data_IF_338262200681
#
_entry.id   IF_338262200681
#
_cell.length_a   1.000
_cell.length_b   1.000
_cell.length_c   1.000
_cell.angle_alpha   90.00
_cell.angle_beta   90.00
_cell.angle_gamma   90.00
#
_symmetry.space_group_name_H-M   'P 1'
#
loop_
_entity.id
_entity.type
_entity.pdbx_description
1 polymer ?
#
# COMPACT_ATOMS: atom_id res chain seq x y z
N UNK A 1 -17.17 3.20 -19.41
CA UNK A 1 -16.56 2.08 -20.78
C UNK A 1 -14.98 2.68 -20.19
N UNK A 2 -14.16 1.17 -20.37
CA UNK A 2 -12.61 1.58 -20.51
C UNK A 2 -12.33 2.31 -21.60
N UNK A 3 -11.43 3.44 -22.00
CA UNK A 3 -11.25 3.66 -23.46
C UNK A 3 -9.94 2.91 -23.91
N UNK A 4 -9.80 1.61 -23.42
CA UNK A 4 -8.31 0.44 -23.91
C UNK A 4 -8.80 0.72 -25.21
N UNK A 5 -10.00 0.71 -26.11
CA UNK A 5 -10.16 0.20 -27.26
C UNK A 5 -9.95 1.23 -28.57
N UNK A 6 -10.25 2.43 -27.33
CA UNK A 6 -9.98 3.44 -28.61
C UNK A 6 -8.48 4.09 -28.58
N UNK A 7 -7.48 4.25 -28.14
CA UNK A 7 -6.22 3.75 -27.51
C UNK A 7 -5.53 3.91 -28.93
N UNK A 8 -5.06 4.72 -29.67
CA UNK A 8 -3.92 4.57 -31.17
C UNK A 8 -2.73 3.85 -30.55
N UNK A 9 -2.17 3.37 -31.18
CA UNK A 9 -0.44 2.79 -30.98
C UNK A 9 -0.07 4.17 -30.62
N UNK A 10 0.40 4.31 -29.64
CA UNK A 10 1.30 5.15 -28.97
C UNK A 10 0.35 5.92 -27.45
N UNK A 11 -1.47 6.13 -27.68
CA UNK A 11 -1.90 6.78 -26.51
C UNK A 11 -2.14 6.00 -25.02
N UNK A 12 -1.63 4.89 -25.39
CA UNK A 12 -1.83 4.21 -24.12
C UNK A 12 -0.25 4.60 -23.48
N UNK A 13 -0.09 5.28 -22.94
CA UNK A 13 1.47 5.87 -22.76
C UNK A 13 1.52 5.84 -21.18
N UNK A 14 2.20 4.63 -20.76
CA UNK A 14 2.65 4.65 -19.66
C UNK A 14 4.11 5.57 -18.95
N UNK A 15 3.23 6.75 -18.44
CA UNK A 15 3.57 7.63 -16.90
C UNK A 15 4.54 7.45 -15.92
N UNK A 16 6.07 7.65 -16.20
CA UNK A 16 6.48 7.66 -14.79
C UNK A 16 5.98 8.71 -13.71
N UNK A 17 5.92 7.71 -12.58
CA UNK A 17 5.41 8.64 -11.20
C UNK A 17 6.74 8.98 -10.64
N UNK A 18 7.07 10.05 -10.03
CA UNK A 18 8.39 10.53 -10.13
C UNK A 18 8.08 10.63 -8.35
N UNK A 19 8.79 10.07 -6.94
CA UNK A 19 8.81 10.37 -5.71
C UNK A 19 10.16 10.28 -5.11
N UNK A 20 10.37 10.70 -4.50
CA UNK A 20 11.66 10.79 -3.63
C UNK A 20 11.31 9.95 -2.12
N UNK A 21 10.30 9.81 -1.55
CA UNK A 21 9.47 9.50 -0.47
C UNK A 21 9.43 8.16 -0.35
N UNK A 22 9.11 6.85 -1.45
CA UNK A 22 8.84 5.79 -1.96
C UNK A 22 9.93 5.46 -2.47
N UNK A 23 10.68 4.61 -2.14
CA UNK A 23 12.16 4.07 -2.62
C UNK A 23 11.42 2.84 -4.12
N UNK A 24 10.59 2.98 -4.56
CA UNK A 24 10.05 2.40 -5.53
C UNK A 24 9.51 2.97 -6.81
N UNK A 25 9.03 2.30 -8.34
CA UNK A 25 9.23 3.16 -9.49
C UNK A 25 7.67 3.03 -9.81
N UNK A 26 7.04 3.96 -9.81
CA UNK A 26 5.61 3.71 -10.12
C UNK A 26 5.39 4.27 -11.71
N UNK A 27 4.75 3.39 -12.28
CA UNK A 27 4.44 3.01 -13.57
C UNK A 27 2.95 3.60 -14.10
N UNK A 28 2.08 4.78 -14.16
CA UNK A 28 1.01 4.54 -14.29
C UNK A 28 0.23 4.64 -15.86
N UNK A 29 -0.90 4.00 -15.56
CA UNK A 29 -1.42 3.47 -17.05
C UNK A 29 -2.77 4.36 -16.51
N UNK A 30 -2.92 5.90 -17.55
CA UNK A 30 -4.48 6.40 -17.07
C UNK A 30 -5.30 5.95 -18.76
N UNK A 31 -6.48 5.16 -18.01
CA UNK A 31 -7.38 5.06 -18.45
C UNK A 31 -8.41 5.75 -19.08
N UNK A 32 -9.09 6.69 -18.13
CA UNK A 32 -9.58 7.40 -18.59
C UNK A 32 -9.61 8.73 -17.30
N UNK A 33 -9.01 10.23 -18.01
CA UNK A 33 -9.08 11.45 -16.64
C UNK A 33 -8.42 10.96 -15.25
N UNK A 34 -7.56 10.10 -15.25
CA UNK A 34 -6.91 9.70 -14.13
C UNK A 34 -5.62 10.64 -13.63
N UNK A 35 -5.41 11.34 -14.97
CA UNK A 35 -3.83 12.56 -14.92
C UNK A 35 -4.33 13.55 -15.83
N UNK A 36 -3.74 14.54 -14.92
CA UNK A 36 -4.35 16.19 -15.71
C UNK A 36 -3.88 16.23 -17.16
N UNK A 37 -4.82 17.30 -17.97
CA UNK A 37 -4.54 16.84 -19.55
C UNK A 37 -3.49 17.59 -19.62
N UNK A 38 -3.00 18.87 -19.03
CA UNK A 38 -1.41 19.18 -19.03
C UNK A 38 -0.50 18.43 -18.69
N UNK A 39 -0.04 17.20 -18.29
CA UNK A 39 0.33 16.44 -18.04
C UNK A 39 0.33 14.83 -19.04
N UNK A 40 -0.69 14.83 -19.79
CA UNK A 40 -1.11 14.04 -20.59
C UNK A 40 0.12 13.12 -21.71
N UNK A 41 0.81 14.06 -22.10
CA UNK A 41 2.16 13.90 -22.63
C UNK A 41 3.95 13.74 -22.17
N UNK A 42 3.59 13.70 -20.96
CA UNK A 42 4.91 14.11 -19.96
C UNK A 42 5.11 12.22 -19.66
N UNK A 43 6.45 12.03 -20.07
CA UNK A 43 7.20 11.37 -19.44
C UNK A 43 7.20 10.47 -18.10
N UNK A 44 7.25 11.76 -17.45
CA UNK A 44 7.59 11.69 -16.09
C UNK A 44 6.57 13.26 -15.23
N UNK A 45 5.55 12.08 -14.16
CA UNK A 45 5.06 13.33 -13.78
C UNK A 45 4.86 13.19 -12.41
N UNK A 46 4.61 14.09 -11.88
CA UNK A 46 4.40 14.30 -10.09
C UNK A 46 3.14 14.25 -9.65
N UNK A 47 2.86 13.74 -7.90
CA UNK A 47 1.70 13.76 -7.72
C UNK A 47 0.68 14.58 -7.71
N UNK A 48 1.09 15.84 -7.91
CA UNK A 48 0.16 16.82 -8.28
C UNK A 48 -0.84 16.89 -9.56
N UNK A 49 -0.33 15.63 -10.55
CA UNK A 49 -1.08 15.54 -11.58
C UNK A 49 -1.73 14.86 -11.68
N UNK A 50 -1.66 14.17 -10.65
CA UNK A 50 -2.71 12.73 -10.44
C UNK A 50 -4.11 13.33 -10.44
N UNK A 51 -5.35 13.03 -10.71
CA UNK A 51 -6.70 13.96 -11.03
C UNK A 51 -7.56 12.07 -10.07
N UNK A 52 -6.67 10.93 -10.19
CA UNK A 52 -7.83 10.20 -9.99
C UNK A 52 -8.10 10.35 -8.24
N UNK A 53 -9.25 10.41 -8.38
CA UNK A 53 -9.71 10.63 -6.46
C UNK A 53 -8.64 9.17 -5.77
N UNK A 54 -9.52 7.52 -5.78
CA UNK A 54 -8.79 6.51 -5.54
C UNK A 54 -7.28 6.37 -5.05
N UNK A 55 -6.28 6.92 -6.32
CA UNK A 55 -5.17 6.88 -6.59
C UNK A 55 -4.82 7.81 -5.27
N UNK A 56 -5.01 9.28 -5.74
CA UNK A 56 -4.29 10.19 -4.95
C UNK A 56 -4.77 9.82 -3.15
N UNK A 57 -5.81 9.62 -2.84
CA UNK A 57 -6.59 9.03 -1.05
C UNK A 57 -4.81 7.91 -1.04
N UNK A 58 -4.64 6.80 -1.60
CA UNK A 58 -3.73 5.74 -1.73
C UNK A 58 -2.55 6.40 -1.16
N UNK A 59 -1.77 7.24 -2.57
CA UNK A 59 -0.55 7.89 -2.22
C UNK A 59 -0.49 8.88 -1.20
N UNK A 60 -1.67 9.70 -0.68
CA UNK A 60 -1.75 10.45 0.29
C UNK A 60 -1.39 9.67 1.15
N UNK A 61 -1.76 8.26 1.76
CA UNK A 61 -1.14 7.21 2.90
C UNK A 61 0.42 6.35 2.85
N UNK A 62 0.45 6.45 1.40
CA UNK A 62 1.94 5.90 1.64
C UNK A 62 2.74 6.80 1.84
N UNK A 63 2.50 8.02 1.63
CA UNK A 63 3.82 9.62 1.63
C UNK A 63 3.00 10.41 2.65
N UNK A 64 2.69 9.70 4.12
CA UNK A 64 2.21 10.34 5.31
C UNK A 64 2.84 10.35 6.07
N UNK A 65 3.10 11.38 6.82
CA UNK A 65 4.27 11.70 7.47
C UNK A 65 4.48 10.31 8.66
N UNK A 66 5.43 9.99 9.31
CA UNK A 66 5.62 9.03 10.08
C UNK A 66 5.61 7.53 9.38
N UNK A 67 4.85 7.48 8.23
CA UNK A 67 5.14 5.81 7.46
C UNK A 67 6.79 5.89 6.66
N UNK A 68 7.89 5.13 7.13
CA UNK A 68 8.92 4.80 6.79
C UNK A 68 9.24 4.07 6.05
N UNK A 69 9.41 4.10 4.58
CA UNK A 69 10.12 2.72 3.75
C UNK A 69 11.10 2.82 3.30
N UNK A 70 12.13 3.39 4.30
CA UNK A 70 13.15 3.03 4.74
C UNK A 70 13.68 2.55 5.80
N UNK A 71 15.01 1.63 6.38
CA UNK A 71 15.13 1.62 7.73
C UNK A 71 14.54 0.34 7.87
N UNK A 72 16.04 -0.33 9.31
CA UNK A 72 14.68 -0.99 10.00
C UNK A 72 13.44 -1.17 10.70
N UNK A 73 12.48 -1.20 11.02
CA UNK A 73 11.27 -1.17 12.37
C UNK A 73 12.70 -0.92 13.71
N UNK A 74 12.43 -0.14 14.14
CA UNK A 74 13.57 -0.18 15.54
C UNK A 74 12.85 -1.13 16.21
N UNK A 75 13.20 -2.28 16.31
CA UNK A 75 12.92 -3.41 16.95
C UNK A 75 14.17 -3.21 18.33
N UNK A 76 13.71 -2.48 19.69
CA UNK A 76 14.86 -2.28 20.68
C UNK A 76 14.11 -3.72 21.42
N UNK A 77 15.57 -4.48 21.09
CA UNK A 77 15.63 -5.98 21.68
C UNK A 77 16.82 -6.00 21.97
N UNK A 78 17.40 -5.63 23.40
CA UNK A 78 19.12 -5.72 23.46
C UNK A 78 19.38 -7.33 22.98
N UNK A 79 20.88 -7.20 22.73
CA UNK A 79 21.86 -8.07 22.61
C UNK A 79 21.56 -8.96 20.73
N UNK A 80 20.32 -9.39 20.15
CA UNK A 80 20.31 -10.18 19.13
C UNK A 80 20.24 -8.84 17.52
N UNK A 81 20.43 -7.48 17.96
CA UNK A 81 20.07 -6.88 16.76
C UNK A 81 21.64 -7.20 15.73
N UNK A 82 22.63 -7.36 16.47
CA UNK A 82 23.62 -7.71 15.17
C UNK A 82 23.88 -9.06 14.34
N UNK A 83 22.75 -9.55 15.31
CA UNK A 83 22.89 -10.95 13.76
C UNK A 83 21.73 -11.02 12.50
N UNK A 84 20.91 -10.04 13.11
CA UNK A 84 19.82 -9.92 11.92
C UNK A 84 20.27 -8.64 11.05
N UNK A 85 20.86 -7.62 11.52
CA UNK A 85 21.60 -6.82 10.87
C UNK A 85 22.31 -6.97 9.28
N UNK A 86 23.29 -8.46 9.93
CA UNK A 86 24.24 -8.84 8.98
C UNK A 86 22.95 -9.78 8.01
N UNK A 87 22.25 -10.39 8.12
CA UNK A 87 21.16 -10.84 7.02
C UNK A 87 20.31 -9.82 6.32
N UNK A 88 20.45 -8.67 6.93
CA UNK A 88 19.58 -7.36 6.24
C UNK A 88 20.75 -6.67 5.16
N UNK A 89 22.03 -6.57 5.64
CA UNK A 89 22.95 -6.46 4.67
C UNK A 89 22.92 -7.24 3.32
N UNK A 90 22.66 -8.58 3.49
CA UNK A 90 22.86 -9.83 2.23
C UNK A 90 21.66 -10.15 1.21
N UNK A 91 20.44 -9.23 1.70
CA UNK A 91 19.20 -9.25 0.80
C UNK A 91 19.37 -8.24 0.04
N UNK A 92 20.15 -7.79 -0.75
CA UNK A 92 20.28 -6.90 -1.76
C UNK A 92 19.06 -5.85 -2.14
N UNK A 93 18.49 -5.28 -1.41
CA UNK A 93 17.36 -4.61 -2.65
C UNK A 93 18.39 -3.73 -2.85
N UNK A 94 18.35 -4.06 -3.88
CA UNK A 94 19.22 -3.24 -4.90
C UNK A 94 18.13 -1.80 -5.39
N UNK A 95 18.57 -0.91 -5.27
CA UNK A 95 18.25 0.79 -5.26
C UNK A 95 16.70 1.08 -5.62
N UNK A 96 15.38 0.27 -5.70
CA UNK A 96 14.63 1.12 -5.58
C UNK A 96 13.07 -0.44 -5.52
N UNK A 97 12.69 -0.47 -4.15
CA UNK A 97 12.11 -1.88 -3.62
C UNK A 97 10.45 -1.99 -5.07
N UNK A 98 11.01 -2.53 -6.55
CA UNK A 98 10.82 -2.96 -7.69
C UNK A 98 9.75 -1.74 -8.63
N UNK A 99 9.20 -2.02 -9.24
CA UNK A 99 8.28 -1.23 -10.47
C UNK A 99 6.86 -1.92 -10.03
N UNK A 100 6.22 -0.76 -9.95
CA UNK A 100 4.63 -0.92 -9.22
C UNK A 100 3.82 -0.12 -10.59
N UNK A 101 3.06 -0.83 -11.21
CA UNK A 101 2.11 -0.69 -12.13
C UNK A 101 0.66 -0.17 -11.89
N UNK A 102 0.47 1.30 -12.04
CA UNK A 102 -1.10 1.01 -11.54
C UNK A 102 -1.71 1.30 -12.72
N UNK A 103 -2.76 1.23 -12.76
CA UNK A 103 -3.82 1.42 -13.75
C UNK A 103 -4.86 2.31 -12.95
N UNK A 104 -5.07 3.81 -13.87
CA UNK A 104 -6.47 4.82 -12.95
C UNK A 104 -6.95 4.99 -14.68
N UNK A 105 -8.68 5.46 -13.34
CA UNK A 105 -9.59 6.45 -14.10
C UNK A 105 -9.38 7.26 -12.91
N UNK A 106 -9.55 9.17 -13.29
CA UNK A 106 -10.66 10.02 -12.38
C UNK A 106 -11.08 8.97 -11.08
N UNK A 107 -11.85 7.84 -11.47
CA UNK A 107 -12.84 7.25 -10.48
C UNK A 107 -12.40 5.85 -9.41
N UNK A 108 -11.28 5.50 -10.53
CA UNK A 108 -10.94 3.98 -10.08
C UNK A 108 -9.42 3.82 -10.01
N UNK A 109 -8.85 2.72 -9.39
CA UNK A 109 -7.39 2.21 -9.36
C UNK A 109 -7.39 0.87 -8.93
N UNK A 110 -6.11 0.35 -9.95
CA UNK A 110 -6.05 -0.89 -10.03
C UNK A 110 -4.50 -0.92 -9.44
N UNK A 111 -3.92 -1.69 -8.62
CA UNK A 111 -2.62 -1.00 -7.96
C UNK A 111 -1.92 -2.80 -7.43
N UNK A 112 -0.92 -3.13 -8.04
CA UNK A 112 0.10 -4.35 -7.64
C UNK A 112 1.31 -3.84 -7.10
N UNK A 113 1.16 -3.95 -5.90
CA UNK A 113 2.54 -3.84 -5.35
C UNK A 113 3.18 -5.51 -5.33
N UNK A 114 4.71 -5.57 -5.52
CA UNK A 114 5.42 -6.41 -5.18
C UNK A 114 6.67 -5.99 -4.22
N UNK A 115 6.65 -6.29 -3.13
CA UNK A 115 7.81 -5.81 -2.33
C UNK A 115 8.89 -7.27 -1.34
N UNK A 116 10.09 -7.33 -2.12
CA UNK A 116 10.40 -8.10 -1.94
C UNK A 116 9.94 -9.87 -2.01
N UNK A 117 8.84 -10.50 -0.82
CA UNK A 117 8.73 -11.14 -0.42
C UNK A 117 7.20 -11.57 -0.10
N UNK A 118 6.83 -10.43 -0.24
CA UNK A 118 4.92 -9.79 -0.18
C UNK A 118 4.12 -9.32 -1.19
N UNK A 119 3.41 -9.57 -1.63
CA UNK A 119 2.39 -8.89 -2.69
C UNK A 119 1.16 -8.49 -2.21
N UNK A 120 1.05 -7.19 -2.65
CA UNK A 120 -0.17 -6.45 -2.23
C UNK A 120 -1.09 -6.04 -3.19
N UNK A 121 -2.55 -6.16 -3.30
CA UNK A 121 -3.35 -5.68 -4.56
C UNK A 121 -4.54 -4.73 -4.22
N UNK A 122 -4.58 -3.48 -4.54
CA UNK A 122 -5.55 -2.65 -4.53
C UNK A 122 -6.38 -2.55 -5.75
N UNK A 123 -7.51 -2.68 -5.71
CA UNK A 123 -8.48 -2.51 -6.32
C UNK A 123 -9.91 -2.19 -5.69
N UNK A 124 -10.19 -0.55 -6.34
CA UNK A 124 -11.10 0.33 -5.67
C UNK A 124 -11.81 1.48 -6.86
N UNK A 125 -13.13 1.41 -6.59
CA UNK A 125 -13.52 2.65 -7.59
C UNK A 125 -14.65 3.90 -6.05
N UNK A 126 -13.88 5.27 -6.07
CA UNK A 126 -13.95 6.00 -5.83
C UNK A 126 -15.11 7.23 -6.25
N UNK A 127 -16.26 6.99 -6.59
CA UNK A 127 -16.90 8.41 -6.81
C UNK A 127 -18.08 8.86 -5.92
N UNK A 128 -18.98 9.82 -6.28
CA UNK A 128 -19.71 10.73 -6.07
C UNK A 128 -20.77 9.67 -5.50
N UNK A 129 -21.27 8.57 -5.96
CA UNK A 129 -22.06 7.61 -5.75
C UNK A 129 -21.97 6.43 -5.13
N UNK A 130 -22.33 6.43 -3.99
CA UNK A 130 -21.94 5.90 -2.82
C UNK A 130 -21.90 4.24 -3.40
N UNK A 131 -23.46 3.71 -3.92
CA UNK A 131 -23.49 2.42 -4.28
C UNK A 131 -22.55 1.78 -5.67
N UNK A 132 -21.77 2.93 -6.18
CA UNK A 132 -20.56 2.11 -7.06
C UNK A 132 -19.07 1.95 -5.71
N UNK A 133 -19.26 2.40 -5.67
CA UNK A 133 -18.35 2.94 -4.48
C UNK A 133 -17.68 1.43 -3.53
N UNK A 134 -16.05 0.79 -3.76
CA UNK A 134 -16.09 -0.30 -3.33
C UNK A 134 -14.34 -0.21 -2.96
N UNK A 135 -13.89 -0.95 -2.05
CA UNK A 135 -12.25 -1.26 -1.93
C UNK A 135 -12.13 -3.28 -2.13
N UNK A 136 -11.06 -3.68 -2.84
CA UNK A 136 -11.00 -4.64 -2.75
C UNK A 136 -9.47 -4.52 -2.43
N UNK A 137 -9.21 -5.78 -1.07
CA UNK A 137 -7.75 -4.95 -1.01
C UNK A 137 -7.50 -6.81 -0.47
N UNK A 138 -6.15 -7.22 -1.20
CA UNK A 138 -5.34 -8.36 -1.05
C UNK A 138 -3.99 -8.35 -0.84
N UNK A 139 -3.57 -9.20 0.27
CA UNK A 139 -2.16 -9.20 1.06
C UNK A 139 -2.02 -10.46 1.14
N UNK A 140 -0.26 -10.89 0.41
CA UNK A 140 -0.12 -12.47 0.96
C UNK A 140 1.53 -12.07 1.08
N UNK A 141 2.12 -12.91 2.17
CA UNK A 141 3.47 -13.62 1.79
C UNK A 141 4.86 -12.93 2.94
N UNK A 142 5.88 -12.90 2.42
CA UNK A 142 6.64 -12.33 3.63
C UNK A 142 8.13 -13.39 3.48
N UNK A 143 9.13 -12.86 3.88
CA UNK A 143 10.46 -13.32 4.06
C UNK A 143 10.69 -14.20 5.39
N UNK A 144 10.15 -13.80 6.91
CA UNK A 144 9.88 -14.44 7.95
C UNK A 144 9.18 -16.20 7.76
N UNK A 145 9.71 -16.69 8.84
CA UNK A 145 8.48 -17.74 9.32
C UNK A 145 7.08 -17.76 9.33
N UNK A 146 6.59 -19.39 8.67
CA UNK A 146 4.90 -18.89 8.29
C UNK A 146 4.31 -18.23 9.81
N UNK A 147 4.67 -18.66 11.05
CA UNK A 147 4.23 -18.22 12.63
C UNK A 147 4.16 -16.55 12.14
N UNK A 148 5.47 -15.78 11.62
CA UNK A 148 5.73 -14.87 11.78
C UNK A 148 4.82 -14.12 10.52
N UNK A 149 5.14 -14.51 9.83
CA UNK A 149 3.43 -14.06 8.44
C UNK A 149 2.33 -14.35 9.26
N UNK A 150 2.11 -15.36 9.67
CA UNK A 150 0.61 -15.37 10.24
C UNK A 150 0.50 -14.23 11.49
N UNK A 151 1.64 -13.75 12.58
CA UNK A 151 0.65 -12.77 13.10
C UNK A 151 0.75 -11.69 11.91
N UNK A 152 1.54 -11.57 11.37
CA UNK A 152 1.40 -9.87 10.39
C UNK A 152 0.62 -10.20 10.07
N UNK A 153 -0.60 -10.85 9.38
CA UNK A 153 -1.75 -11.39 8.94
C UNK A 153 -2.85 -11.02 9.51
N UNK A 154 -2.53 -11.44 11.25
CA UNK A 154 -3.61 -10.96 12.20
C UNK A 154 -3.28 -9.38 12.46
N UNK A 155 -2.49 -8.82 12.70
CA UNK A 155 -2.29 -6.93 12.53
C UNK A 155 -3.02 -7.02 11.77
N UNK A 156 -2.66 -6.69 10.16
CA UNK A 156 -3.35 -6.51 9.36
C UNK A 156 -5.46 -6.81 9.38
N UNK A 157 -5.47 -7.75 9.24
CA UNK A 157 -6.75 -8.19 9.86
C UNK A 157 -7.66 -7.22 10.77
N UNK A 158 -7.07 -7.55 12.06
CA UNK A 158 -7.85 -6.37 13.17
C UNK A 158 -7.61 -5.03 12.56
N UNK A 159 -6.65 -4.27 11.65
CA UNK A 159 -6.36 -3.02 11.02
C UNK A 159 -7.92 -2.50 10.40
N UNK A 160 -7.96 -3.66 9.11
CA UNK A 160 -8.99 -3.83 8.61
C UNK A 160 -10.26 -4.01 9.32
N UNK A 161 -10.66 -4.69 10.00
CA UNK A 161 -11.92 -4.80 10.67
C UNK A 161 -12.28 -3.42 11.43
N UNK A 162 -11.27 -2.93 12.04
CA UNK A 162 -11.33 -1.46 12.60
C UNK A 162 -11.54 -0.51 12.00
N UNK A 163 -11.71 -0.81 10.06
CA UNK A 163 -12.18 0.44 9.30
C UNK A 163 -13.39 -0.05 8.58
N UNK A 164 -14.10 -1.44 9.05
CA UNK A 164 -15.58 -1.92 8.66
C UNK A 164 -15.29 -2.74 7.37
N UNK A 165 -13.88 -3.19 6.84
CA UNK A 165 -13.85 -4.34 5.75
C UNK A 165 -14.26 -5.50 6.72
N UNK A 166 -15.19 -6.11 5.88
CA UNK A 166 -15.07 -8.31 5.74
C UNK A 166 -13.21 -8.15 5.43
N UNK A 167 -12.98 -9.24 6.36
CA UNK A 167 -11.96 -9.55 6.28
C UNK A 167 -11.81 -11.58 6.24
N UNK A 168 -11.39 -12.15 5.28
CA UNK A 168 -10.77 -13.43 5.24
C UNK A 168 -9.30 -13.54 5.39
N UNK A 169 -8.84 -14.83 6.30
CA UNK A 169 -7.52 -14.96 6.10
C UNK A 169 -7.35 -16.33 5.92
N UNK A 170 -7.10 -16.64 5.40
CA UNK A 170 -6.23 -18.01 5.05
C UNK A 170 -4.65 -18.57 5.02
N UNK A 171 -4.05 -18.87 6.43
CA UNK A 171 -2.67 -18.87 6.48
C UNK A 171 -2.35 -17.30 6.54
N UNK A 172 -1.24 -16.87 5.67
CA UNK A 172 -0.73 -15.47 5.67
C UNK A 172 -1.61 -14.02 4.58
N UNK A 173 -2.73 -15.09 3.84
CA UNK A 173 -3.46 -14.75 2.63
C UNK A 173 -4.08 -13.69 3.34
N UNK A 174 -4.34 -12.39 2.93
CA UNK A 174 -5.75 -11.63 3.27
C UNK A 174 -6.18 -11.34 1.97
N UNK A 175 -7.70 -11.39 2.11
CA UNK A 175 -8.52 -11.27 1.43
C UNK A 175 -9.83 -10.08 2.05
N UNK A 176 -9.54 -9.13 1.48
CA UNK A 176 -10.65 -8.17 1.99
C UNK A 176 -11.39 -7.36 1.14
N UNK A 177 -12.73 -6.77 1.64
CA UNK A 177 -13.25 -6.13 0.77
C UNK A 177 -14.74 -5.85 1.42
N UNK A 178 -14.60 -4.07 1.04
CA UNK A 178 -16.12 -2.99 1.78
C UNK A 178 -16.87 -3.04 0.54
N UNK A 179 -18.02 -2.37 0.78
CA UNK A 179 -18.57 -1.65 -0.67
C UNK A 179 -20.17 -0.54 0.31
N UNK A 180 -20.38 0.00 -0.90
CA UNK A 180 -21.31 1.37 -0.61
C UNK A 180 -20.84 2.07 0.46
N UNK A 181 -19.97 2.65 0.65
CA UNK A 181 -19.09 3.90 1.17
C UNK A 181 -19.21 5.37 0.53
N UNK A 182 -19.70 5.58 1.29
CA UNK A 182 -19.62 7.45 1.03
C UNK A 182 -18.10 7.72 0.02
N UNK A 183 -18.05 8.94 -0.95
CA UNK A 183 -16.78 9.04 -1.52
C UNK A 183 -15.91 9.15 -0.73
N UNK A 184 -16.35 10.21 0.73
CA UNK A 184 -15.27 10.52 1.93
C UNK A 184 -14.40 9.33 2.56
N UNK A 185 -15.62 8.83 2.86
CA UNK A 185 -15.13 7.71 3.58
C UNK A 185 -14.42 6.01 2.76
N UNK A 186 -14.30 6.34 1.57
CA UNK A 186 -13.86 5.78 0.62
C UNK A 186 -12.29 6.14 0.28
N UNK A 187 -11.99 7.61 0.39
CA UNK A 187 -10.79 8.18 0.38
C UNK A 187 -10.15 7.92 1.40
N UNK A 188 -10.87 8.05 3.30
CA UNK A 188 -10.13 7.71 4.02
C UNK A 188 -9.28 6.46 4.40
N UNK A 189 -10.65 5.72 3.93
CA UNK A 189 -10.18 4.02 4.00
C UNK A 189 -8.80 4.20 3.31
N UNK A 190 -8.95 4.49 1.62
CA UNK A 190 -7.67 4.42 0.72
C UNK A 190 -6.08 4.93 1.65
N UNK A 191 -6.50 6.33 1.99
CA UNK A 191 -5.31 6.66 2.97
C UNK A 191 -4.83 5.62 4.02
N UNK A 192 -5.72 5.67 4.83
CA UNK A 192 -5.24 4.28 5.78
C UNK A 192 -4.40 3.05 5.31
N UNK A 193 -4.89 2.40 4.29
CA UNK A 193 -4.33 1.49 3.52
C UNK A 193 -3.11 1.65 2.85
N UNK A 194 -3.17 2.65 2.37
CA UNK A 194 -1.74 3.52 2.06
C UNK A 194 -0.79 3.66 3.27
N UNK A 195 -0.84 3.95 4.13
CA UNK A 195 0.15 4.14 5.46
C UNK A 195 0.11 2.41 5.37
N UNK A 196 -0.54 1.57 5.79
CA UNK A 196 -0.57 0.24 6.55
C UNK A 196 0.38 -0.75 5.23
N UNK A 197 0.55 -0.11 3.78
CA UNK A 197 0.85 -0.81 3.17
C UNK A 197 2.34 -0.27 3.18
N UNK A 198 2.83 0.82 4.03
CA UNK A 198 4.31 1.06 4.29
C UNK A 198 4.54 0.62 5.81
N UNK A 199 3.73 0.27 6.75
CA UNK A 199 3.72 -0.16 7.79
C UNK A 199 3.74 -1.44 8.18
N UNK A 200 3.40 -2.58 7.57
CA UNK A 200 3.40 -3.65 7.58
C UNK A 200 4.33 -4.05 6.81
N UNK A 201 5.67 -3.41 6.07
CA UNK A 201 6.46 -4.39 4.89
C UNK A 201 7.57 -5.04 6.32
N UNK A 202 7.89 -4.92 7.07
CA UNK A 202 8.53 -5.75 7.92
C UNK A 202 8.08 -6.76 9.39
N UNK A 203 6.29 -6.67 9.44
CA UNK A 203 6.26 -6.83 10.45
C UNK A 203 5.76 -8.47 10.60
N UNK A 204 6.01 -9.38 10.10
CA UNK A 204 6.56 -10.20 9.57
C UNK A 204 7.99 -10.96 10.20
N UNK A 205 8.71 -10.36 10.55
CA UNK A 205 9.74 -9.76 11.41
C UNK A 205 9.50 -9.63 12.58
N UNK A 206 8.66 -8.48 13.09
CA UNK A 206 9.34 -7.40 14.42
C UNK A 206 8.05 -8.35 15.12
N UNK A 207 6.79 -8.71 14.73
CA UNK A 207 6.08 -9.35 15.84
C UNK A 207 6.14 -10.69 15.80
N UNK A 208 6.92 -10.73 17.16
CA UNK A 208 7.48 -12.07 18.01
C UNK A 208 5.73 -12.73 18.96
N UNK A 209 5.07 -12.01 19.20
CA UNK A 209 4.63 -12.94 20.22
C UNK A 209 2.77 -12.10 19.59
N UNK A 210 1.76 -12.74 19.94
CA UNK A 210 0.22 -11.91 20.01
C UNK A 210 -0.03 -10.83 21.29
N UNK A 211 0.63 -10.43 21.75
CA UNK A 211 0.56 -9.79 23.23
C UNK A 211 1.36 -8.01 22.16
N UNK A 212 2.58 -8.68 21.56
CA UNK A 212 3.57 -7.62 20.66
C UNK A 212 2.13 -7.66 19.43
N UNK A 213 1.81 -8.00 18.99
CA UNK A 213 0.81 -8.00 17.52
C UNK A 213 -0.06 -6.86 18.16
N UNK A 214 -0.98 -7.29 19.13
CA UNK A 214 -2.05 -6.38 20.11
C UNK A 214 -1.40 -4.87 20.08
N UNK A 215 0.04 -4.90 20.41
CA UNK A 215 0.85 -3.23 20.90
C UNK A 215 0.37 -2.76 19.32
N UNK A 216 1.33 -3.47 18.13
CA UNK A 216 1.39 -2.74 16.97
C UNK A 216 0.06 -2.24 15.97
N UNK A 217 -1.44 -3.16 16.68
CA UNK A 217 -2.58 -2.94 16.12
C UNK A 217 -3.11 -2.03 16.95
N UNK A 218 -2.79 -1.21 17.93
CA UNK A 218 -2.91 -0.10 18.88
C UNK A 218 -2.22 1.09 18.28
N UNK A 219 -1.50 0.59 18.14
CA UNK A 219 -0.13 1.87 17.75
C UNK A 219 -0.15 2.77 16.41
N UNK A 220 -0.86 1.64 15.64
CA UNK A 220 -1.07 1.84 14.06
C UNK A 220 -2.49 2.76 14.07
N UNK A 221 -3.30 2.49 15.11
CA UNK A 221 -4.89 3.00 15.02
C UNK A 221 -4.79 4.47 15.72
N UNK A 222 -3.62 4.62 16.99
CA UNK A 222 -3.31 5.68 17.50
C UNK A 222 -2.72 6.87 16.61
N UNK A 223 -1.91 6.12 15.28
CA UNK A 223 -1.06 7.25 14.29
C UNK A 223 0.06 7.33 14.76
N UNK A 224 0.93 5.93 15.26
CA UNK A 224 2.10 5.86 15.40
C UNK A 224 2.64 4.93 14.09
N UNK A 225 2.94 5.36 12.93
CA UNK A 225 3.31 4.68 11.88
C UNK A 225 4.55 4.32 11.85
N UNK A 226 5.53 5.09 13.11
CA UNK A 226 7.13 4.12 12.81
C UNK A 226 7.01 3.80 13.81
N UNK A 227 5.90 2.96 14.32
CA UNK A 227 5.82 2.33 15.62
C UNK A 227 7.45 2.43 16.46
N UNK A 228 7.40 3.58 17.20
CA UNK A 228 8.68 4.02 18.12
C UNK A 228 7.95 3.55 19.62
N UNK A 229 8.63 3.52 20.44
CA UNK A 229 8.22 3.49 21.77
C UNK A 229 8.77 4.74 22.50
N UNK A 230 7.88 5.24 23.29
CA UNK A 230 8.64 6.71 23.99
C UNK A 230 9.05 6.66 25.17
#
# INVERSE_FOLDING_TARGET
MFRIGELAEGEGSTQQLVSDRIPMFFYVIDLDGGIAEEARFLRKISPEHINSIPFRALWRGMTYEGVRWSGAVDIDMGGLASVMARSFVRTGVEEKGGKVYVIITDQYVNMSVKLAYHFTVFDAFCGESYINNYINFRFQGGGASAEGRYRRALFIKEVLESLDFRVEVKGDMIIADIKGASQKDTEYRLDILGRLLGCSRQLDMAISSMEAKDWYVKAFLEGNYSFAHD
#
